data_IF_775315801759
#
_entry.id   IF_775315801759
#
_cell.length_a   1.000
_cell.length_b   1.000
_cell.length_c   1.000
_cell.angle_alpha   90.00
_cell.angle_beta   90.00
_cell.angle_gamma   90.00
#
_symmetry.space_group_name_H-M   'P 1'
#
loop_
_entity.id
_entity.type
_entity.pdbx_description
1 polymer ?
#
# COMPACT_ATOMS: atom_id res chain seq x y z
N UNK A 1 41.77 -14.18 58.30
CA UNK A 1 40.97 -14.15 56.82
C UNK A 1 39.61 -13.31 56.85
N UNK A 2 40.04 -11.93 56.35
CA UNK A 2 41.25 -11.67 55.05
C UNK A 2 40.49 -11.75 54.11
N UNK A 3 40.60 -10.65 53.24
CA UNK A 3 40.91 -9.31 52.95
C UNK A 3 39.80 -8.67 51.90
N UNK A 4 39.75 -6.88 52.00
CA UNK A 4 39.63 -6.39 50.49
C UNK A 4 41.39 -6.00 51.11
N UNK A 5 41.47 -4.41 50.30
CA UNK A 5 40.63 -3.99 48.08
C UNK A 5 41.06 -4.41 47.13
N UNK A 6 41.61 -3.47 46.22
CA UNK A 6 41.89 -2.36 45.92
C UNK A 6 41.05 -2.45 43.91
N UNK A 7 40.90 -1.36 43.60
CA UNK A 7 40.91 0.08 43.48
C UNK A 7 42.65 0.42 42.38
N UNK A 8 42.64 1.11 41.75
CA UNK A 8 41.94 2.49 41.21
C UNK A 8 42.04 2.38 39.87
N UNK A 9 42.30 3.26 38.92
CA UNK A 9 42.00 5.18 39.18
C UNK A 9 41.39 5.49 37.50
N UNK A 10 40.48 6.73 37.26
CA UNK A 10 41.16 8.13 37.15
C UNK A 10 42.10 7.98 35.88
N UNK A 11 42.42 8.64 34.71
CA UNK A 11 41.71 10.04 35.06
C UNK A 11 41.48 10.97 33.93
N UNK A 12 40.61 12.25 33.51
CA UNK A 12 40.73 13.64 33.40
C UNK A 12 40.89 13.83 31.55
N UNK A 13 40.78 14.83 30.86
CA UNK A 13 40.51 16.21 30.98
C UNK A 13 39.72 17.01 29.85
N UNK A 14 39.51 18.29 30.12
CA UNK A 14 39.50 19.14 28.80
C UNK A 14 38.15 19.59 27.98
N UNK A 15 37.15 21.13 28.27
CA UNK A 15 37.60 22.06 27.79
C UNK A 15 37.85 22.56 26.31
N UNK A 16 37.61 23.74 25.54
CA UNK A 16 37.03 24.82 25.99
C UNK A 16 35.82 25.93 24.80
N UNK A 17 35.46 26.74 25.70
CA UNK A 17 34.79 28.06 25.42
C UNK A 17 34.83 28.31 23.65
N UNK A 18 33.75 28.82 23.64
CA UNK A 18 33.26 30.35 23.27
C UNK A 18 33.78 31.18 21.44
N UNK A 19 32.39 31.87 21.26
CA UNK A 19 31.93 33.18 21.06
C UNK A 19 32.24 33.67 19.64
N UNK A 20 31.19 34.18 18.79
CA UNK A 20 31.13 35.57 18.25
C UNK A 20 31.01 35.28 16.62
N UNK A 21 29.70 34.99 15.62
CA UNK A 21 29.33 36.68 15.55
C UNK A 21 30.36 37.79 14.49
N UNK A 22 29.20 37.72 13.45
CA UNK A 22 29.87 38.88 13.23
C UNK A 22 28.62 39.40 11.41
N UNK A 23 28.33 40.33 11.70
CA UNK A 23 27.48 41.06 10.33
C UNK A 23 27.63 42.25 9.86
N UNK A 24 27.42 42.39 8.62
CA UNK A 24 27.69 43.63 7.58
C UNK A 24 27.84 42.73 6.34
N UNK A 25 27.06 43.41 5.17
CA UNK A 25 26.80 44.93 5.18
C UNK A 25 26.18 44.72 3.65
N UNK A 26 24.95 45.39 3.81
CA UNK A 26 24.79 46.39 2.13
C UNK A 26 24.72 45.65 0.46
N UNK A 27 24.08 46.29 -0.52
CA UNK A 27 23.12 47.09 -1.04
C UNK A 27 22.97 47.31 -2.45
N UNK A 28 21.95 47.31 -2.65
CA UNK A 28 21.17 47.76 -3.79
C UNK A 28 21.81 47.69 -5.63
N UNK A 29 20.77 47.63 -6.09
CA UNK A 29 20.77 47.86 -8.02
C UNK A 29 21.81 47.04 -9.25
N UNK A 30 21.08 46.40 -9.57
CA UNK A 30 20.08 46.67 -11.13
C UNK A 30 21.31 46.18 -12.23
N UNK A 31 20.17 45.32 -12.98
CA UNK A 31 19.61 44.91 -14.19
C UNK A 31 20.75 44.16 -14.98
N UNK A 32 20.01 44.16 -16.49
CA UNK A 32 20.14 42.90 -17.86
C UNK A 32 20.48 41.60 -17.83
N UNK A 33 19.95 41.07 -18.74
CA UNK A 33 19.90 39.17 -18.83
C UNK A 33 21.72 39.13 -19.03
N UNK A 34 21.69 37.77 -18.77
CA UNK A 34 22.59 36.73 -19.59
C UNK A 34 22.35 35.74 -19.20
N UNK A 35 22.47 34.51 -20.14
CA UNK A 35 22.03 33.07 -20.52
C UNK A 35 23.23 32.03 -19.12
N UNK A 36 22.40 31.37 -18.14
CA UNK A 36 22.49 29.66 -18.29
C UNK A 36 22.49 29.29 -17.45
N UNK A 37 21.73 28.20 -17.12
CA UNK A 37 21.95 26.62 -16.30
C UNK A 37 20.80 26.89 -15.13
N UNK A 38 19.88 26.77 -14.70
CA UNK A 38 19.39 25.68 -13.52
C UNK A 38 18.62 24.90 -13.75
N UNK A 39 18.73 23.92 -13.05
CA UNK A 39 18.13 22.56 -13.09
C UNK A 39 16.51 22.86 -12.52
N UNK A 40 15.76 22.26 -12.98
CA UNK A 40 14.27 22.14 -12.35
C UNK A 40 14.21 20.67 -12.61
N UNK A 41 14.11 19.89 -10.97
CA UNK A 41 13.74 18.65 -10.79
C UNK A 41 12.77 17.94 -11.35
N UNK A 42 12.81 16.79 -12.44
CA UNK A 42 12.16 16.00 -12.59
C UNK A 42 11.86 14.72 -11.51
N UNK A 43 10.60 14.94 -11.08
CA UNK A 43 9.98 14.10 -10.23
C UNK A 43 10.18 12.39 -10.65
N UNK A 44 10.33 11.61 -10.50
CA UNK A 44 11.03 10.81 -11.75
C UNK A 44 10.06 9.90 -10.79
N UNK A 45 8.74 9.95 -11.26
CA UNK A 45 7.45 8.92 -10.72
C UNK A 45 7.74 7.45 -11.72
N UNK A 46 7.98 6.45 -10.69
CA UNK A 46 8.71 5.04 -11.76
C UNK A 46 7.13 4.92 -12.32
N UNK A 47 7.61 4.92 -13.77
CA UNK A 47 7.10 4.75 -14.90
C UNK A 47 6.77 2.84 -14.79
N UNK A 48 5.92 2.34 -14.76
CA UNK A 48 5.17 0.42 -14.90
C UNK A 48 5.79 0.55 -15.81
N UNK A 49 6.56 -0.57 -16.29
CA UNK A 49 6.68 -1.74 -17.60
C UNK A 49 5.18 -1.49 -18.27
N UNK A 50 5.38 -0.80 -19.42
CA UNK A 50 4.67 -1.05 -20.58
C UNK A 50 3.88 -2.52 -20.82
N UNK A 51 4.08 -3.68 -20.02
CA UNK A 51 3.56 -4.95 -20.00
C UNK A 51 2.64 -5.33 -18.94
N UNK A 52 3.54 -4.56 -17.54
CA UNK A 52 2.41 -4.55 -16.26
C UNK A 52 1.18 -3.48 -16.62
N UNK A 53 1.21 -2.49 -17.63
CA UNK A 53 -0.17 -1.95 -17.74
C UNK A 53 -0.79 -2.74 -18.84
N UNK A 54 -0.20 -3.83 -19.78
CA UNK A 54 -1.25 -4.35 -20.40
C UNK A 54 -1.82 -5.33 -19.59
N UNK A 55 -1.19 -6.14 -18.57
CA UNK A 55 -1.37 -6.89 -17.25
C UNK A 55 -2.67 -6.34 -16.67
N UNK A 56 -2.69 -5.28 -15.79
CA UNK A 56 -3.91 -4.74 -15.36
C UNK A 56 -4.76 -4.44 -16.18
N UNK A 57 -5.13 -4.03 -17.41
CA UNK A 57 -5.96 -4.26 -18.60
C UNK A 57 -6.57 -5.88 -18.91
N UNK A 58 -5.68 -6.49 -18.78
CA UNK A 58 -6.32 -7.86 -19.17
C UNK A 58 -6.99 -8.87 -17.68
N UNK A 59 -6.47 -7.99 -16.61
CA UNK A 59 -7.23 -8.53 -15.40
C UNK A 59 -8.53 -7.51 -15.36
N UNK A 60 -8.49 -6.49 -15.51
CA UNK A 60 -9.67 -5.75 -15.60
C UNK A 60 -11.00 -6.39 -16.31
N UNK A 61 -10.51 -6.50 -17.90
CA UNK A 61 -11.56 -7.39 -18.47
C UNK A 61 -11.35 -8.90 -17.93
N UNK A 62 -10.68 -9.41 -17.35
CA UNK A 62 -11.35 -10.88 -16.42
C UNK A 62 -12.36 -10.66 -15.18
N UNK A 63 -12.12 -9.61 -14.83
CA UNK A 63 -12.99 -9.24 -13.68
C UNK A 63 -14.42 -8.66 -13.86
N UNK A 64 -14.32 -8.07 -14.81
CA UNK A 64 -15.48 -7.31 -15.65
C UNK A 64 -16.59 -8.79 -16.28
N UNK A 65 -16.12 -9.41 -16.71
CA UNK A 65 -16.36 -10.97 -17.07
C UNK A 65 -16.93 -11.62 -15.91
N UNK A 66 -16.60 -12.07 -15.27
CA UNK A 66 -16.51 -12.15 -13.72
C UNK A 66 -18.04 -11.83 -13.27
N UNK A 67 -18.15 -10.55 -13.26
CA UNK A 67 -19.25 -9.98 -12.34
C UNK A 67 -20.48 -10.34 -13.34
N UNK A 68 -20.21 -10.24 -14.70
CA UNK A 68 -20.80 -10.56 -15.43
C UNK A 68 -21.90 -11.97 -15.76
N UNK A 69 -20.64 -12.83 -14.98
CA UNK A 69 -21.38 -14.14 -15.24
C UNK A 69 -22.13 -14.73 -13.75
N UNK A 70 -21.82 -13.94 -12.89
CA UNK A 70 -22.34 -14.21 -11.37
C UNK A 70 -23.11 -13.36 -11.55
N UNK A 71 -23.41 -11.88 -11.84
CA UNK A 71 -24.68 -11.46 -11.82
C UNK A 71 -25.55 -12.14 -12.36
N UNK A 72 -25.79 -13.25 -13.87
CA UNK A 72 -26.53 -13.82 -14.31
C UNK A 72 -26.90 -14.83 -13.81
N UNK A 73 -26.04 -15.68 -12.50
CA UNK A 73 -26.42 -16.88 -12.37
C UNK A 73 -26.31 -17.87 -13.09
N UNK A 74 -26.13 -17.74 -14.46
CA UNK A 74 -26.09 -18.45 -15.61
C UNK A 74 -25.56 -20.35 -15.06
N UNK A 75 -24.53 -20.05 -14.57
CA UNK A 75 -23.74 -21.54 -14.55
C UNK A 75 -23.23 -21.48 -13.11
N UNK A 76 -22.85 -23.04 -12.95
CA UNK A 76 -22.76 -23.35 -11.08
C UNK A 76 -21.04 -23.56 -11.33
N UNK A 77 -20.56 -24.12 -12.34
CA UNK A 77 -19.30 -24.54 -12.84
C UNK A 77 -17.91 -23.30 -12.93
N UNK A 78 -18.17 -22.34 -13.80
CA UNK A 78 -17.56 -20.62 -13.48
C UNK A 78 -17.83 -20.20 -12.28
N UNK A 79 -19.19 -19.90 -11.19
CA UNK A 79 -18.73 -19.44 -10.37
C UNK A 79 -18.12 -20.18 -9.26
N UNK A 80 -17.90 -21.42 -9.18
CA UNK A 80 -17.06 -22.15 -8.20
C UNK A 80 -15.56 -21.95 -8.92
N UNK A 81 -15.50 -21.94 -10.35
CA UNK A 81 -13.90 -21.26 -10.56
C UNK A 81 -13.79 -19.92 -10.42
N UNK A 82 -14.52 -19.55 -10.31
CA UNK A 82 -14.07 -17.69 -9.90
C UNK A 82 -13.91 -17.43 -8.41
N UNK A 83 -14.57 -18.93 -7.28
CA UNK A 83 -14.20 -18.50 -5.62
C UNK A 83 -12.63 -18.83 -5.70
N UNK A 84 -12.67 -20.30 -6.45
CA UNK A 84 -11.52 -20.68 -6.33
C UNK A 84 -9.63 -19.51 -6.93
N UNK A 85 -10.31 -18.81 -7.74
CA UNK A 85 -9.74 -17.56 -8.30
C UNK A 85 -9.40 -16.83 -6.89
N UNK A 86 -10.50 -16.38 -6.42
CA UNK A 86 -10.36 -15.96 -5.32
C UNK A 86 -9.16 -15.92 -3.72
N UNK A 87 -9.92 -17.41 -3.29
CA UNK A 87 -8.55 -18.22 -2.83
C UNK A 87 -7.41 -18.08 -2.69
N UNK A 88 -6.95 -18.20 -4.43
CA UNK A 88 -5.52 -17.74 -4.84
C UNK A 88 -5.19 -16.82 -5.02
N UNK A 89 -5.95 -15.89 -4.94
CA UNK A 89 -5.65 -14.38 -4.76
C UNK A 89 -5.07 -13.59 -3.74
N UNK A 90 -5.94 -14.42 -2.99
CA UNK A 90 -5.91 -13.70 -1.22
C UNK A 90 -4.67 -14.44 -0.45
N UNK A 91 -4.25 -15.72 -1.21
CA UNK A 91 -2.94 -16.81 -0.58
C UNK A 91 -1.94 -16.45 -1.45
N UNK A 92 -2.06 -15.17 -2.06
CA UNK A 92 -0.80 -14.85 -3.48
C UNK A 92 -0.34 -14.06 -1.84
N UNK A 93 1.24 -13.84 -2.79
CA UNK A 93 2.00 -12.73 -1.58
C UNK A 93 1.89 -11.22 -1.92
N UNK A 94 1.60 -10.19 -0.58
CA UNK A 94 0.88 -9.04 -0.49
C UNK A 94 1.49 -8.25 -0.72
N UNK A 95 2.27 -7.96 -2.21
CA UNK A 95 3.22 -7.34 -2.68
C UNK A 95 2.49 -5.95 -3.19
N UNK A 96 2.75 -4.84 -3.82
CA UNK A 96 2.46 -3.67 -4.14
C UNK A 96 1.98 -3.90 -5.63
N UNK A 97 2.94 -4.82 -6.25
CA UNK A 97 1.97 -5.50 -8.05
C UNK A 97 0.92 -6.22 -7.34
N UNK A 98 0.68 -6.77 -6.29
CA UNK A 98 -0.75 -8.06 -6.16
C UNK A 98 -1.72 -6.68 -5.50
N UNK A 99 -1.43 -5.98 -5.05
CA UNK A 99 -2.27 -4.90 -4.40
C UNK A 99 -2.72 -4.25 -5.08
N UNK A 100 -2.54 -3.58 -6.44
CA UNK A 100 -2.64 -2.89 -7.54
C UNK A 100 -3.92 -3.72 -8.44
N UNK A 101 -3.66 -5.77 -8.62
CA UNK A 101 -4.48 -6.05 -9.23
C UNK A 101 -5.63 -6.25 -8.40
N UNK A 102 -5.40 -6.64 -7.18
CA UNK A 102 -7.17 -6.30 -5.83
C UNK A 102 -7.90 -5.31 -5.99
N UNK A 103 -7.10 -4.08 -6.37
CA UNK A 103 -7.56 -2.96 -6.55
C UNK A 103 -8.50 -2.37 -7.65
N UNK A 104 -8.10 -3.26 -8.78
CA UNK A 104 -8.86 -3.24 -9.94
C UNK A 104 -10.45 -4.17 -9.97
N UNK A 105 -10.25 -4.90 -8.33
CA UNK A 105 -11.40 -6.03 -8.72
C UNK A 105 -12.67 -5.37 -7.88
N UNK A 106 -14.12 -5.51 -8.52
CA UNK A 106 -15.41 -4.88 -8.72
C UNK A 106 -15.63 -5.64 -6.97
N UNK A 107 -15.85 -4.82 -5.89
CA UNK A 107 -15.82 -4.88 -4.78
C UNK A 107 -17.93 -5.66 -5.06
N UNK A 108 -18.20 -5.92 -5.89
CA UNK A 108 -19.86 -5.84 -6.19
C UNK A 108 -19.42 -7.37 -6.08
N UNK A 109 -18.26 -7.81 -7.73
CA UNK A 109 -18.48 -9.09 -7.46
C UNK A 109 -18.30 -10.07 -6.05
N UNK A 110 -17.72 -9.52 -5.69
CA UNK A 110 -17.24 -10.49 -3.90
C UNK A 110 -18.39 -10.21 -2.92
N UNK A 111 -19.24 -9.34 -3.02
CA UNK A 111 -20.35 -9.14 -2.79
C UNK A 111 -21.34 -10.14 -2.97
N UNK A 112 -21.85 -10.36 -4.24
CA UNK A 112 -22.13 -10.80 -5.24
C UNK A 112 -22.06 -12.59 -4.67
N UNK A 113 -20.87 -12.73 -4.92
CA UNK A 113 -20.47 -14.13 -4.59
C UNK A 113 -20.70 -14.69 -2.93
N UNK A 114 -20.29 -13.69 -2.32
CA UNK A 114 -21.02 -14.27 -0.66
C UNK A 114 -22.57 -14.14 -0.69
N UNK A 115 -23.32 -13.68 -1.74
CA UNK A 115 -25.19 -13.96 -1.59
C UNK A 115 -24.92 -15.20 -2.41
N UNK A 116 -24.45 -16.01 -3.15
CA UNK A 116 -24.65 -16.91 -3.80
C UNK A 116 -23.75 -18.29 -2.60
N UNK A 117 -22.96 -18.05 -2.17
CA UNK A 117 -21.80 -19.19 -1.34
C UNK A 117 -21.58 -18.08 0.08
N UNK A 118 -21.98 -17.34 1.45
CA UNK A 118 -21.61 -16.99 2.45
C UNK A 118 -20.52 -17.68 3.06
N UNK A 119 -20.08 -19.33 3.46
CA UNK A 119 -19.14 -20.13 3.54
C UNK A 119 -17.98 -20.02 2.65
N UNK A 120 -18.40 -20.05 0.71
CA UNK A 120 -17.08 -19.90 0.38
C UNK A 120 -16.25 -18.78 0.41
N UNK A 121 -16.53 -17.42 1.17
CA UNK A 121 -16.20 -16.13 0.80
C UNK A 121 -16.34 -15.81 2.10
N UNK A 122 -15.58 -16.13 3.17
CA UNK A 122 -15.45 -15.95 4.51
C UNK A 122 -15.00 -14.36 5.09
N UNK A 123 -15.33 -13.64 6.12
CA UNK A 123 -14.97 -12.50 6.52
C UNK A 123 -13.42 -12.54 6.45
N UNK A 124 -12.97 -13.54 6.63
CA UNK A 124 -11.27 -13.82 6.50
C UNK A 124 -10.91 -13.51 5.33
N UNK A 125 -10.95 -14.39 4.42
CA UNK A 125 -10.92 -13.93 2.87
C UNK A 125 -11.04 -12.79 2.43
N UNK A 126 -12.23 -11.92 2.93
CA UNK A 126 -12.60 -10.35 2.57
C UNK A 126 -11.52 -9.51 2.89
N UNK A 127 -11.09 -9.63 3.97
CA UNK A 127 -9.59 -8.72 5.09
C UNK A 127 -8.81 -9.20 4.36
N UNK A 128 -8.20 -9.98 3.65
CA UNK A 128 -6.88 -10.52 3.19
C UNK A 128 -7.11 -10.09 1.87
N UNK A 129 -7.83 -9.27 0.91
CA UNK A 129 -8.29 -8.78 -0.24
C UNK A 129 -8.23 -7.39 -0.42
N UNK A 130 -8.99 -6.84 1.23
CA UNK A 130 -9.18 -5.39 1.52
C UNK A 130 -8.62 -5.45 2.60
N UNK A 131 -7.76 -4.73 2.62
CA UNK A 131 -6.45 -4.57 4.18
C UNK A 131 -7.60 -3.56 4.80
N UNK A 132 -8.06 -3.99 6.24
CA UNK A 132 -8.62 -2.88 6.95
C UNK A 132 -8.31 -1.81 7.58
N UNK A 133 -6.59 -1.95 7.50
CA UNK A 133 -6.04 -0.37 7.98
C UNK A 133 -6.07 0.41 6.76
N UNK A 134 -6.49 0.24 6.07
CA UNK A 134 -6.87 1.50 4.79
C UNK A 134 -7.90 1.93 5.27
N UNK A 135 -8.49 3.23 5.65
CA UNK A 135 -9.63 3.33 5.45
C UNK A 135 -10.83 3.48 4.57
N UNK A 136 -10.22 3.24 3.58
CA UNK A 136 -11.39 3.04 2.80
C UNK A 136 -11.71 1.52 2.74
N UNK A 137 -11.01 0.72 2.49
CA UNK A 137 -11.17 -0.60 2.87
C UNK A 137 -11.68 -0.98 4.63
N UNK A 138 -11.14 -0.39 4.96
CA UNK A 138 -12.14 -0.28 6.56
C UNK A 138 -13.71 -0.28 6.63
N UNK A 139 -14.20 0.68 6.13
CA UNK A 139 -15.91 0.63 5.76
C UNK A 139 -16.78 -0.63 5.47
N UNK A 140 -15.67 -1.27 4.08
CA UNK A 140 -16.32 -2.41 3.20
C UNK A 140 -16.01 -3.27 4.24
N UNK A 141 -15.18 -3.73 4.76
CA UNK A 141 -14.94 -4.76 5.88
C UNK A 141 -16.06 -4.85 6.87
N UNK A 142 -16.02 -3.49 7.99
CA UNK A 142 -17.72 -3.43 8.33
C UNK A 142 -18.82 -3.78 7.52
N UNK A 143 -18.81 -3.16 6.38
CA UNK A 143 -20.08 -3.73 5.64
C UNK A 143 -20.36 -4.93 5.76
N UNK A 144 -19.42 -5.64 5.59
CA UNK A 144 -19.23 -7.20 4.97
C UNK A 144 -19.58 -7.70 6.05
N UNK A 145 -18.73 -7.80 6.95
CA UNK A 145 -19.52 -8.44 8.61
C UNK A 145 -20.75 -8.15 8.53
N UNK A 146 -21.33 -7.17 8.57
CA UNK A 146 -22.63 -7.14 8.77
C UNK A 146 -23.72 -7.21 7.80
N UNK A 147 -22.74 -7.68 6.66
CA UNK A 147 -23.77 -8.21 5.70
C UNK A 147 -24.08 -10.25 5.57
N UNK A 148 -22.43 -10.83 6.09
CA UNK A 148 -22.58 -12.26 6.02
C UNK A 148 -23.04 -12.26 7.44
N UNK A 149 -23.24 -11.76 8.52
CA UNK A 149 -24.02 -12.04 9.90
C UNK A 149 -25.79 -12.28 9.62
N UNK A 150 -25.89 -11.56 8.48
CA UNK A 150 -27.96 -11.87 8.08
C UNK A 150 -28.08 -12.80 7.16
N UNK A 151 -27.01 -13.55 6.86
CA UNK A 151 -27.06 -14.62 5.37
C UNK A 151 -27.36 -15.65 6.14
#
# INVERSE_FOLDING_TARGET
>A
MECTPSSSTSSEQQQNEAKKIQKKKNSDFSSAAETSTTSTNETTTPRLPKDALKAQLTVSNVFERFERIVRECNLRPPVTFIIFFIHELAAAPQTEYWRRLVSIMPVNLIFALAHLDPHAIPLNLFMRLYDPEDEKNRKLCIKYAFMIRKL
#
